data_IF_008313747543
#
_entry.id   IF_008313747543
#
_cell.length_a   1.000
_cell.length_b   1.000
_cell.length_c   1.000
_cell.angle_alpha   90.00
_cell.angle_beta   90.00
_cell.angle_gamma   90.00
#
_symmetry.space_group_name_H-M   'P 1'
#
loop_
_entity.id
_entity.type
_entity.pdbx_description
1 polymer ?
#
# COMPACT_ATOMS: atom_id res chain seq x y z
N UNK A 1 27.29 -4.38 7.67
CA UNK A 1 28.38 -5.95 6.96
C UNK A 1 27.20 -6.50 7.37
N UNK A 2 26.91 -6.95 6.22
CA UNK A 2 26.35 -8.29 5.38
C UNK A 2 26.62 -8.90 4.62
N UNK A 3 26.95 -9.13 3.51
CA UNK A 3 27.42 -8.99 2.26
C UNK A 3 27.90 -10.17 1.95
N UNK A 4 26.30 -11.67 2.43
CA UNK A 4 27.13 -12.83 1.92
C UNK A 4 25.73 -13.77 1.95
N UNK A 5 25.20 -13.28 0.76
CA UNK A 5 23.38 -13.84 1.02
C UNK A 5 23.24 -14.06 -0.90
N UNK A 6 24.20 -13.99 -1.93
CA UNK A 6 23.83 -14.20 -3.42
C UNK A 6 24.90 -15.44 -3.80
N UNK A 7 24.36 -16.03 -4.16
CA UNK A 7 25.06 -16.99 -5.54
C UNK A 7 24.58 -18.77 -5.41
N UNK A 8 23.77 -18.78 -4.65
CA UNK A 8 23.66 -20.30 -4.83
C UNK A 8 22.14 -20.28 -5.92
N UNK A 9 22.49 -20.73 -6.96
CA UNK A 9 21.87 -21.30 -7.84
C UNK A 9 20.98 -21.95 -8.03
N UNK A 10 19.66 -22.19 -7.53
CA UNK A 10 18.34 -22.27 -7.47
C UNK A 10 17.86 -23.06 -8.79
N UNK A 11 18.19 -24.38 -9.55
CA UNK A 11 17.69 -24.60 -10.69
C UNK A 11 16.65 -24.62 -11.07
N UNK A 12 15.90 -24.81 -9.90
CA UNK A 12 14.11 -24.72 -10.19
C UNK A 12 13.12 -23.71 -10.35
N UNK A 13 13.87 -22.39 -9.25
CA UNK A 13 13.60 -21.20 -9.39
C UNK A 13 14.17 -20.30 -10.60
N UNK A 14 15.43 -20.78 -10.98
CA UNK A 14 15.86 -19.74 -12.27
C UNK A 14 15.65 -20.50 -13.36
N UNK A 15 14.87 -22.05 -13.32
CA UNK A 15 14.71 -22.36 -14.97
C UNK A 15 13.84 -21.72 -15.48
N UNK A 16 12.64 -20.86 -15.08
CA UNK A 16 12.06 -20.33 -15.31
C UNK A 16 12.14 -19.30 -15.74
N UNK A 17 12.80 -18.39 -15.13
CA UNK A 17 13.64 -16.80 -15.30
C UNK A 17 14.35 -17.36 -16.57
N UNK A 18 15.19 -18.36 -16.50
CA UNK A 18 15.87 -18.93 -17.66
C UNK A 18 15.05 -18.97 -18.94
N UNK A 19 13.99 -19.63 -19.23
CA UNK A 19 13.31 -19.94 -20.02
C UNK A 19 12.33 -18.85 -20.54
N UNK A 20 11.91 -17.67 -19.99
CA UNK A 20 11.45 -16.44 -19.96
C UNK A 20 12.15 -15.14 -20.58
N UNK A 21 13.60 -15.82 -20.20
CA UNK A 21 14.90 -14.92 -21.00
C UNK A 21 15.03 -15.31 -22.69
N UNK A 22 15.11 -16.47 -22.36
CA UNK A 22 15.44 -17.61 -24.03
C UNK A 22 14.14 -16.73 -24.89
N UNK A 23 12.50 -16.88 -24.40
CA UNK A 23 11.49 -16.62 -25.14
C UNK A 23 11.64 -15.09 -25.35
N UNK A 24 12.39 -14.18 -24.24
CA UNK A 24 12.31 -12.85 -24.89
C UNK A 24 13.43 -12.14 -25.64
N UNK A 25 14.71 -13.21 -25.78
CA UNK A 25 15.81 -12.96 -26.74
C UNK A 25 15.87 -14.06 -27.58
N UNK A 26 15.13 -14.21 -28.20
CA UNK A 26 15.02 -15.56 -28.86
C UNK A 26 15.86 -15.59 -29.98
N UNK A 27 16.30 -14.21 -30.89
CA UNK A 27 17.31 -13.68 -31.47
C UNK A 27 19.42 -13.81 -31.17
N UNK A 28 19.25 -13.17 -29.87
CA UNK A 28 20.33 -13.39 -29.64
C UNK A 28 21.02 -15.17 -29.05
N UNK A 29 20.06 -15.66 -28.44
CA UNK A 29 20.05 -16.93 -28.28
C UNK A 29 20.29 -18.01 -29.06
N UNK A 30 19.60 -17.65 -30.59
CA UNK A 30 20.10 -18.72 -31.58
C UNK A 30 21.44 -18.25 -32.15
N UNK A 31 21.72 -16.72 -32.10
CA UNK A 31 23.19 -16.37 -32.74
C UNK A 31 24.07 -17.11 -32.06
N UNK A 32 23.85 -16.80 -30.33
CA UNK A 32 24.87 -17.62 -29.84
C UNK A 32 25.29 -19.09 -29.79
N UNK A 33 23.90 -19.62 -30.02
CA UNK A 33 23.78 -21.53 -30.36
C UNK A 33 24.65 -21.83 -31.40
N UNK A 34 24.43 -20.88 -32.32
CA UNK A 34 24.73 -21.00 -33.95
C UNK A 34 26.55 -20.84 -34.19
N UNK A 35 27.17 -19.98 -32.97
CA UNK A 35 28.52 -19.73 -32.87
C UNK A 35 28.89 -20.83 -32.21
N UNK A 36 28.41 -21.35 -31.21
CA UNK A 36 29.03 -22.35 -30.63
C UNK A 36 28.97 -23.45 -31.36
N UNK A 37 28.01 -24.15 -32.00
CA UNK A 37 27.60 -25.14 -32.85
C UNK A 37 28.57 -25.54 -33.43
N UNK A 38 28.95 -24.28 -34.93
CA UNK A 38 29.99 -24.02 -35.77
C UNK A 38 30.97 -24.80 -35.74
N UNK A 39 32.08 -24.87 -34.40
CA UNK A 39 33.21 -25.40 -34.54
C UNK A 39 33.42 -26.78 -34.65
N UNK A 40 32.24 -27.68 -34.05
CA UNK A 40 31.68 -28.83 -33.75
C UNK A 40 31.13 -28.81 -35.61
N UNK A 41 31.16 -28.59 -36.37
CA UNK A 41 30.15 -29.25 -37.26
C UNK A 41 31.27 -28.60 -38.54
N UNK A 42 32.48 -27.49 -38.25
CA UNK A 42 33.36 -27.65 -38.96
C UNK A 42 34.51 -28.70 -39.60
N UNK A 43 34.59 -29.97 -38.20
CA UNK A 43 35.27 -31.03 -37.66
C UNK A 43 35.27 -31.92 -38.10
N UNK A 44 33.94 -32.27 -38.93
CA UNK A 44 33.31 -33.36 -39.54
C UNK A 44 33.77 -33.36 -40.76
N UNK A 45 34.40 -34.67 -41.46
CA UNK A 45 35.21 -34.84 -42.25
C UNK A 45 34.73 -34.15 -43.51
N UNK A 46 32.87 -34.87 -43.69
CA UNK A 46 32.39 -34.82 -44.96
C UNK A 46 31.90 -33.20 -45.08
N UNK A 47 32.16 -32.15 -44.36
CA UNK A 47 31.81 -31.32 -44.37
C UNK A 47 32.82 -29.98 -44.40
N UNK A 48 34.15 -30.58 -44.16
CA UNK A 48 35.51 -29.94 -44.60
C UNK A 48 35.51 -29.86 -45.85
N UNK A 49 35.89 -30.50 -46.78
CA UNK A 49 35.68 -29.82 -48.17
C UNK A 49 34.88 -29.32 -49.02
N UNK A 50 33.30 -29.37 -48.58
CA UNK A 50 32.79 -28.07 -48.61
C UNK A 50 32.60 -27.19 -48.26
N UNK A 51 33.45 -27.07 -46.95
CA UNK A 51 33.57 -25.50 -46.43
C UNK A 51 34.71 -25.56 -47.16
N UNK A 52 35.82 -25.20 -47.55
CA UNK A 52 36.69 -25.51 -47.86
C UNK A 52 36.71 -24.59 -49.54
N UNK A 53 36.01 -25.40 -50.26
CA UNK A 53 34.92 -24.39 -51.62
C UNK A 53 34.43 -23.23 -51.11
N UNK A 54 33.64 -23.27 -50.32
CA UNK A 54 33.02 -21.88 -50.08
C UNK A 54 33.40 -21.05 -48.85
N UNK A 55 34.85 -21.09 -48.74
CA UNK A 55 35.55 -20.84 -47.15
C UNK A 55 34.48 -19.20 -47.00
N UNK A 56 35.19 -18.32 -47.99
CA UNK A 56 34.70 -17.08 -48.16
C UNK A 56 33.19 -16.56 -46.93
N UNK A 57 31.94 -17.24 -48.25
CA UNK A 57 31.07 -17.62 -47.84
C UNK A 57 30.58 -17.90 -46.32
N UNK A 58 31.00 -18.42 -45.88
CA UNK A 58 31.05 -18.88 -44.27
C UNK A 58 31.55 -18.19 -43.62
N UNK A 59 32.79 -17.34 -43.90
CA UNK A 59 33.52 -16.33 -43.33
C UNK A 59 32.92 -14.95 -43.26
N UNK A 60 32.20 -14.69 -44.24
CA UNK A 60 31.30 -13.51 -44.08
C UNK A 60 29.73 -13.68 -42.98
N UNK A 61 29.62 -14.81 -43.43
CA UNK A 61 28.49 -15.34 -42.73
C UNK A 61 28.21 -15.38 -41.12
N UNK A 62 29.49 -16.02 -40.58
CA UNK A 62 30.23 -15.81 -39.71
C UNK A 62 29.68 -14.39 -38.76
N UNK A 63 30.90 -13.52 -39.31
CA UNK A 63 30.75 -12.35 -39.15
C UNK A 63 29.82 -11.21 -39.36
N UNK A 64 28.87 -11.71 -39.91
CA UNK A 64 27.35 -10.87 -39.74
C UNK A 64 26.44 -11.78 -39.05
N UNK A 65 26.56 -13.18 -38.64
CA UNK A 65 26.04 -13.52 -37.20
C UNK A 65 26.57 -13.27 -35.74
N UNK A 66 27.48 -12.86 -35.85
CA UNK A 66 28.08 -12.31 -34.71
C UNK A 66 28.24 -10.53 -34.79
N UNK A 67 27.86 -9.89 -35.67
CA UNK A 67 27.36 -8.05 -35.45
C UNK A 67 25.82 -8.14 -35.32
N UNK A 68 25.36 -9.36 -35.69
CA UNK A 68 23.26 -9.40 -35.38
C UNK A 68 23.65 -9.38 -33.53
N UNK A 69 24.52 -10.44 -33.13
CA UNK A 69 24.23 -11.15 -31.99
C UNK A 69 24.52 -9.44 -30.88
N UNK A 70 25.86 -8.58 -31.29
CA UNK A 70 26.19 -7.60 -30.87
C UNK A 70 25.16 -6.20 -31.22
N UNK A 71 24.23 -6.40 -31.80
CA UNK A 71 23.47 -5.09 -31.82
C UNK A 71 22.12 -5.71 -31.10
N UNK A 72 21.96 -6.50 -30.83
CA UNK A 72 20.90 -6.91 -29.96
C UNK A 72 21.27 -7.07 -28.54
N UNK A 73 22.43 -7.24 -28.43
CA UNK A 73 23.17 -7.58 -26.80
C UNK A 73 22.56 -6.08 -26.37
N UNK A 74 23.48 -4.73 -27.27
CA UNK A 74 23.38 -3.45 -26.90
C UNK A 74 22.42 -2.75 -26.64
N UNK A 75 20.91 -3.57 -27.24
CA UNK A 75 19.90 -3.34 -27.50
C UNK A 75 19.38 -3.25 -26.02
N UNK A 76 19.44 -4.69 -25.54
CA UNK A 76 18.82 -5.03 -24.73
C UNK A 76 19.57 -4.58 -23.24
N UNK A 77 21.38 -4.39 -23.62
CA UNK A 77 21.50 -3.37 -22.16
C UNK A 77 20.97 -1.91 -22.09
N UNK A 78 20.51 -1.10 -23.31
CA UNK A 78 19.70 -0.27 -23.53
C UNK A 78 18.67 -0.08 -22.84
N UNK A 79 17.88 -0.71 -23.02
CA UNK A 79 16.27 -1.14 -22.55
C UNK A 79 16.34 -1.18 -21.12
N UNK A 80 17.29 -2.03 -20.59
CA UNK A 80 17.82 -2.50 -19.10
C UNK A 80 17.57 -1.12 -18.26
N UNK A 81 19.28 -0.47 -18.88
CA UNK A 81 19.21 1.07 -18.08
C UNK A 81 17.91 2.26 -18.28
N UNK A 82 17.34 2.13 -19.50
CA UNK A 82 16.07 2.80 -19.30
C UNK A 82 15.05 2.39 -18.55
N UNK A 83 14.70 0.90 -18.07
CA UNK A 83 13.85 0.57 -17.48
C UNK A 83 14.72 1.03 -15.86
N UNK A 84 15.63 1.01 -15.36
CA UNK A 84 16.44 1.54 -14.29
C UNK A 84 16.15 2.52 -13.90
N UNK A 85 16.20 3.72 -15.12
CA UNK A 85 16.14 5.01 -14.93
C UNK A 85 14.70 5.23 -14.72
N UNK A 86 13.94 4.61 -14.99
CA UNK A 86 12.42 4.74 -15.02
C UNK A 86 11.28 4.48 -13.73
N UNK A 87 12.47 3.60 -13.19
CA UNK A 87 12.30 2.53 -11.75
C UNK A 87 12.76 3.46 -10.49
N UNK A 88 13.89 4.06 -10.67
CA UNK A 88 14.63 5.39 -10.01
C UNK A 88 13.58 6.55 -9.91
N UNK A 89 13.27 7.15 -11.43
CA UNK A 89 12.22 8.28 -11.25
C UNK A 89 11.12 8.35 -10.79
N UNK A 90 10.32 6.93 -10.79
CA UNK A 90 9.27 6.45 -10.08
C UNK A 90 9.28 6.44 -8.45
N UNK A 91 10.39 5.69 -8.08
CA UNK A 91 10.56 5.97 -6.64
C UNK A 91 10.84 6.97 -6.16
N UNK A 92 11.43 7.91 -6.59
CA UNK A 92 11.48 8.89 -6.40
C UNK A 92 10.35 9.73 -6.75
N UNK A 93 9.58 9.65 -7.18
CA UNK A 93 8.24 10.45 -7.10
C UNK A 93 7.33 9.93 -5.88
N UNK A 94 7.26 8.65 -5.75
CA UNK A 94 6.39 7.78 -4.97
C UNK A 94 7.11 8.42 -3.21
N UNK A 95 8.24 8.84 -2.66
CA UNK A 95 8.93 9.19 -2.01
C UNK A 95 8.26 10.82 -1.69
N UNK A 96 8.46 11.42 -2.71
CA UNK A 96 7.83 13.04 -2.76
C UNK A 96 6.36 12.91 -2.12
N UNK A 97 5.83 12.06 -3.05
CA UNK A 97 4.19 11.85 -2.35
C UNK A 97 3.97 11.77 -1.09
N UNK A 98 4.87 10.24 -0.70
CA UNK A 98 4.75 10.23 0.89
C UNK A 98 4.95 11.50 1.81
N UNK A 99 6.11 11.76 1.51
CA UNK A 99 6.20 13.17 2.09
C UNK A 99 5.18 14.54 2.01
N UNK A 100 4.46 14.57 0.88
CA UNK A 100 3.54 15.79 0.96
C UNK A 100 2.25 14.83 1.97
N UNK A 101 1.83 13.67 1.58
CA UNK A 101 0.61 13.60 2.23
C UNK A 101 0.81 13.30 4.25
N UNK A 102 2.64 13.23 4.46
CA UNK A 102 3.16 13.06 5.93
C UNK A 102 2.82 14.90 6.01
N UNK A 103 3.38 15.51 5.40
CA UNK A 103 3.03 17.24 5.73
C UNK A 103 1.46 17.64 5.57
N UNK A 104 1.16 17.04 4.90
CA UNK A 104 -0.56 17.52 4.81
C UNK A 104 -0.97 16.82 5.96
N UNK A 105 -1.01 15.41 6.24
CA UNK A 105 -1.28 14.95 7.87
C UNK A 105 -1.17 15.57 9.04
N UNK A 106 0.14 16.14 9.22
CA UNK A 106 0.61 17.09 10.06
C UNK A 106 -0.09 18.74 10.15
N UNK A 107 -0.04 19.19 9.23
CA UNK A 107 -0.59 20.45 9.10
C UNK A 107 -2.35 20.40 9.35
N UNK A 108 -3.13 19.69 9.14
CA UNK A 108 -4.26 19.04 9.24
C UNK A 108 -4.47 18.79 10.65
N UNK A 109 -3.55 18.14 11.34
CA UNK A 109 -4.11 17.15 12.47
C UNK A 109 -4.89 18.48 13.69
N UNK A 110 -4.29 19.21 13.50
CA UNK A 110 -4.57 20.37 14.75
C UNK A 110 -6.10 21.11 14.41
N UNK A 111 -6.67 20.88 13.06
CA UNK A 111 -7.66 22.21 12.83
C UNK A 111 -9.24 21.14 13.19
N UNK A 112 -8.85 20.01 13.75
CA UNK A 112 -10.61 19.82 13.92
C UNK A 112 -10.66 20.02 15.28
N UNK A 113 -9.34 20.13 16.00
CA UNK A 113 -9.36 20.43 17.54
C UNK A 113 -9.69 21.80 17.53
N UNK A 114 -9.03 22.71 16.74
CA UNK A 114 -8.84 24.59 17.27
C UNK A 114 -10.48 24.43 16.57
N UNK A 115 -11.31 23.85 15.62
CA UNK A 115 -12.49 24.44 15.05
C UNK A 115 -13.74 24.13 16.56
N UNK A 116 -13.31 23.06 16.89
CA UNK A 116 -14.08 22.41 17.93
C UNK A 116 -13.74 23.32 18.98
N UNK A 117 -12.77 23.89 19.70
CA UNK A 117 -12.52 24.91 20.21
C UNK A 117 -13.61 26.05 19.85
N UNK A 118 -13.71 26.93 18.90
CA UNK A 118 -14.83 27.99 18.90
C UNK A 118 -16.16 27.72 18.32
N UNK A 119 -16.42 26.29 18.04
CA UNK A 119 -17.39 25.94 18.58
C UNK A 119 -18.05 25.69 19.58
N UNK A 120 -17.13 25.18 20.88
CA UNK A 120 -17.27 25.09 21.99
C UNK A 120 -17.47 26.67 22.64
N UNK A 121 -16.53 27.80 22.75
CA UNK A 121 -16.73 28.84 22.61
C UNK A 121 -18.13 29.55 22.35
N UNK A 122 -18.49 29.22 21.20
CA UNK A 122 -19.53 29.99 20.37
C UNK A 122 -20.87 29.59 21.01
N UNK A 123 -20.61 28.25 21.58
CA UNK A 123 -21.87 27.29 22.11
C UNK A 123 -22.08 27.57 23.38
N UNK A 124 -21.11 28.39 24.04
CA UNK A 124 -20.65 28.68 25.53
C UNK A 124 -20.55 27.01 26.61
N UNK A 125 -20.34 25.80 25.88
CA UNK A 125 -19.94 24.89 26.85
C UNK A 125 -19.23 25.11 28.18
N UNK A 126 -19.56 24.66 28.90
CA UNK A 126 -18.89 24.68 30.49
C UNK A 126 -17.09 23.57 30.71
N UNK A 127 -16.72 23.82 31.58
CA UNK A 127 -15.95 22.64 31.57
C UNK A 127 -16.57 21.37 32.28
N UNK A 128 -17.78 21.17 32.14
CA UNK A 128 -18.39 19.65 32.56
C UNK A 128 -18.64 19.28 31.05
N UNK A 129 -18.62 20.25 29.88
CA UNK A 129 -19.27 19.57 28.93
C UNK A 129 -17.70 19.53 27.74
N UNK A 130 -18.18 18.12 26.94
CA UNK A 130 -17.58 18.26 25.35
C UNK A 130 -18.10 17.93 24.01
N UNK A 131 -17.13 18.20 23.43
CA UNK A 131 -18.06 18.01 21.84
C UNK A 131 -17.26 17.27 21.16
N UNK A 132 -17.42 16.51 20.34
CA UNK A 132 -16.68 15.47 19.25
C UNK A 132 -17.22 15.85 18.13
N UNK A 133 -16.29 15.45 16.85
CA UNK A 133 -16.65 15.53 15.80
C UNK A 133 -15.93 14.35 15.07
N UNK A 134 -17.10 13.81 14.04
CA UNK A 134 -16.92 12.08 13.55
C UNK A 134 -16.79 12.51 12.28
N UNK A 135 -16.41 11.66 11.54
CA UNK A 135 -16.37 11.16 10.18
C UNK A 135 -17.13 9.92 10.20
N UNK A 136 -18.29 9.85 9.33
CA UNK A 136 -18.81 8.49 8.96
C UNK A 136 -18.27 7.68 7.38
N UNK A 137 -17.86 6.29 7.64
CA UNK A 137 -17.15 5.59 6.69
C UNK A 137 -17.83 4.28 6.05
N UNK A 138 -19.26 4.52 5.99
CA UNK A 138 -20.39 3.93 5.82
C UNK A 138 -20.46 2.31 6.31
N UNK A 139 -19.51 2.35 7.35
CA UNK A 139 -19.17 1.19 8.59
C UNK A 139 -18.96 1.55 9.59
N UNK A 140 -18.32 2.61 9.96
CA UNK A 140 -18.13 3.33 11.44
C UNK A 140 -17.88 4.44 11.19
N UNK A 141 -18.03 5.27 12.48
CA UNK A 141 -17.83 6.67 12.72
C UNK A 141 -16.78 6.31 13.18
N UNK A 142 -15.22 7.59 12.96
CA UNK A 142 -14.54 7.85 13.45
C UNK A 142 -14.04 9.19 13.74
N UNK A 143 -14.00 9.13 15.45
CA UNK A 143 -13.19 10.33 15.82
C UNK A 143 -12.37 11.18 15.08
N UNK A 144 -12.58 12.47 14.81
CA UNK A 144 -11.61 13.28 14.05
C UNK A 144 -11.06 14.45 14.85
N UNK A 145 -11.79 15.13 15.85
CA UNK A 145 -11.60 15.89 16.71
C UNK A 145 -12.19 15.38 18.03
N UNK A 146 -11.57 16.19 19.06
CA UNK A 146 -12.80 16.40 20.53
C UNK A 146 -12.15 17.27 21.34
N UNK A 147 -12.80 18.04 21.82
CA UNK A 147 -12.72 18.70 22.46
C UNK A 147 -13.06 19.51 23.88
N UNK A 148 -12.52 19.29 24.89
CA UNK A 148 -13.08 19.68 26.31
C UNK A 148 -12.24 20.89 27.14
N UNK A 149 -13.07 21.92 27.80
CA UNK A 149 -11.84 22.83 28.75
C UNK A 149 -11.69 21.76 29.63
N UNK A 150 -11.84 20.51 30.04
CA UNK A 150 -11.36 20.11 30.65
C UNK A 150 -10.40 18.71 30.57
N UNK A 151 -9.32 18.37 30.61
CA UNK A 151 -8.20 17.56 30.06
C UNK A 151 -8.95 16.40 30.34
N UNK A 152 -9.34 15.93 31.73
CA UNK A 152 -10.02 14.40 31.69
C UNK A 152 -10.89 14.14 30.48
N UNK A 153 -11.87 15.26 30.05
CA UNK A 153 -13.07 14.86 28.97
C UNK A 153 -12.33 15.05 27.70
N UNK A 154 -11.16 15.69 27.78
CA UNK A 154 -10.61 16.16 26.28
C UNK A 154 -9.96 14.72 25.62
N UNK A 155 -9.69 14.05 26.97
CA UNK A 155 -9.00 12.78 26.23
C UNK A 155 -10.01 11.61 25.53
N UNK A 156 -9.25 10.84 24.36
CA UNK A 156 -10.22 10.22 24.07
C UNK A 156 -9.74 8.30 24.06
N UNK A 157 -10.34 7.90 24.92
CA UNK A 157 -10.42 6.33 24.86
C UNK A 157 -10.67 5.71 23.63
N UNK A 158 -11.52 6.14 22.84
CA UNK A 158 -12.17 5.40 21.54
C UNK A 158 -12.15 6.45 20.37
N UNK A 159 -12.07 5.61 19.59
CA UNK A 159 -11.37 6.08 17.97
C UNK A 159 -12.68 6.35 17.40
N UNK A 160 -13.32 4.73 17.42
CA UNK A 160 -13.94 4.13 16.38
C UNK A 160 -15.51 3.74 17.01
N UNK A 161 -16.72 3.95 16.23
CA UNK A 161 -17.87 3.60 16.59
C UNK A 161 -18.52 2.63 15.96
N UNK A 162 -19.23 1.61 15.63
CA UNK A 162 -19.98 0.85 15.26
C UNK A 162 -21.66 1.87 14.34
N UNK A 163 -21.79 1.36 12.75
CA UNK A 163 -22.63 2.33 11.95
C UNK A 163 -24.31 2.14 13.11
N UNK A 164 -24.53 0.91 13.41
CA UNK A 164 -25.91 -0.03 13.67
C UNK A 164 -25.82 0.56 15.71
N UNK A 165 -25.14 1.09 16.26
CA UNK A 165 -25.14 0.90 17.57
C UNK A 165 -24.81 1.97 18.45
N UNK A 166 -25.11 2.23 19.50
CA UNK A 166 -24.70 3.50 20.22
C UNK A 166 -25.75 4.66 19.79
N UNK A 167 -25.45 5.32 20.54
CA UNK A 167 -26.48 7.15 20.28
C UNK A 167 -26.03 8.02 19.06
N UNK A 168 -24.83 7.52 18.82
CA UNK A 168 -23.91 8.06 17.89
C UNK A 168 -25.11 7.56 16.34
N UNK A 169 -25.21 5.91 16.16
CA UNK A 169 -25.44 5.52 15.20
C UNK A 169 -27.43 5.91 15.43
N UNK A 170 -28.20 6.08 16.06
CA UNK A 170 -29.26 6.75 16.29
C UNK A 170 -29.44 8.17 16.25
N UNK A 171 -28.90 8.72 16.25
CA UNK A 171 -28.31 10.36 15.88
C UNK A 171 -28.03 10.31 14.53
N UNK A 172 -26.98 9.63 13.91
CA UNK A 172 -27.17 9.47 12.60
C UNK A 172 -27.91 8.96 12.19
N UNK A 173 -28.91 8.12 11.54
CA UNK A 173 -30.32 7.40 11.41
C UNK A 173 -31.66 8.69 11.67
N UNK A 174 -31.49 9.21 13.09
CA UNK A 174 -32.41 10.24 13.10
C UNK A 174 -34.02 10.12 11.96
N UNK A 175 -34.65 9.46 12.17
CA UNK A 175 -36.04 9.26 11.15
C UNK A 175 -37.19 9.90 11.71
N UNK A 176 -36.87 10.16 12.88
CA UNK A 176 -38.24 10.96 13.73
C UNK A 176 -38.88 12.24 13.10
N UNK A 177 -38.10 12.83 11.82
CA UNK A 177 -38.14 14.16 11.70
C UNK A 177 -37.92 15.13 12.50
N UNK A 178 -37.05 15.38 13.47
CA UNK A 178 -36.82 16.44 14.19
C UNK A 178 -35.26 16.76 13.42
N UNK A 179 -34.99 17.90 13.76
CA UNK A 179 -33.47 18.49 13.53
C UNK A 179 -32.34 17.69 13.71
N UNK A 180 -32.43 17.33 15.45
CA UNK A 180 -31.65 16.66 15.98
C UNK A 180 -32.18 15.60 16.83
N UNK A 181 -30.97 14.67 17.40
CA UNK A 181 -31.46 13.91 18.43
C UNK A 181 -30.88 13.93 19.67
N UNK A 182 -31.44 13.90 20.80
CA UNK A 182 -31.04 14.06 21.74
C UNK A 182 -31.05 13.15 23.02
N UNK A 183 -30.56 12.55 24.19
CA UNK A 183 -30.56 12.27 25.22
C UNK A 183 -30.44 12.49 26.78
N UNK A 184 -31.20 13.08 27.50
CA UNK A 184 -31.25 13.13 28.82
C UNK A 184 -31.07 12.47 29.82
N UNK A 185 -30.27 12.61 31.30
CA UNK A 185 -30.60 12.16 32.19
C UNK A 185 -30.06 10.57 32.27
N UNK A 186 -29.50 10.16 31.40
CA UNK A 186 -29.01 8.75 31.52
C UNK A 186 -28.49 7.94 33.23
N UNK A 187 -28.43 7.00 33.28
CA UNK A 187 -28.31 6.80 34.82
C UNK A 187 -26.70 6.98 34.92
N UNK A 188 -26.03 6.75 36.47
CA UNK A 188 -24.58 6.62 36.27
C UNK A 188 -24.16 5.81 35.77
N UNK A 189 -23.12 5.75 34.84
CA UNK A 189 -21.92 4.95 33.88
C UNK A 189 -21.49 3.91 35.01
N UNK A 190 -21.86 3.89 36.09
CA UNK A 190 -20.95 2.54 37.48
C UNK A 190 -22.17 2.09 37.22
N UNK A 191 -23.42 2.13 37.10
CA UNK A 191 -24.68 1.37 38.07
C UNK A 191 -25.21 0.20 36.99
N UNK A 192 -25.62 -0.83 37.24
CA UNK A 192 -25.93 -1.90 36.27
C UNK A 192 -27.20 -1.55 35.55
N UNK A 193 -28.04 -0.72 36.19
CA UNK A 193 -29.06 0.32 35.52
C UNK A 193 -28.55 0.95 34.48
N UNK A 194 -27.33 1.30 34.15
CA UNK A 194 -26.93 2.51 32.95
C UNK A 194 -26.38 0.93 32.21
N UNK A 195 -26.07 0.28 31.84
CA UNK A 195 -25.93 -0.82 30.99
C UNK A 195 -26.55 -1.35 30.98
N UNK A 196 -27.89 -1.71 31.55
CA UNK A 196 -29.02 -2.20 30.99
C UNK A 196 -29.86 -1.27 30.31
N UNK A 197 -29.79 0.09 30.38
CA UNK A 197 -30.20 0.96 29.66
C UNK A 197 -30.10 1.75 28.57
N UNK A 198 -28.53 1.23 28.93
CA UNK A 198 -28.03 1.89 26.93
C UNK A 198 -28.20 0.77 25.95
N UNK A 199 -27.52 -0.55 26.68
CA UNK A 199 -27.80 -1.63 26.18
C UNK A 199 -29.60 -2.06 25.34
N UNK A 200 -30.88 -1.57 25.77
CA UNK A 200 -32.06 -1.78 25.37
C UNK A 200 -32.08 -0.83 24.68
N UNK A 201 -31.45 0.35 24.97
CA UNK A 201 -31.89 1.37 23.79
C UNK A 201 -30.76 1.23 22.75
N UNK A 202 -29.80 0.81 22.77
CA UNK A 202 -28.84 1.14 21.57
C UNK A 202 -28.67 -0.43 20.88
N UNK A 203 -28.73 -1.00 21.55
CA UNK A 203 -28.40 -2.30 20.51
C UNK A 203 -26.84 -2.55 20.92
N UNK A 204 -25.87 -2.23 22.23
CA UNK A 204 -24.74 -2.56 21.91
C UNK A 204 -24.93 -3.89 23.26
N UNK A 205 -23.79 -4.47 23.06
CA UNK A 205 -23.86 -5.43 24.53
C UNK A 205 -23.28 -4.64 25.54
N UNK A 206 -23.80 -5.02 26.25
CA UNK A 206 -23.30 -4.87 27.89
C UNK A 206 -21.54 -5.38 28.02
N UNK A 207 -21.16 -6.34 27.95
CA UNK A 207 -19.73 -6.14 27.62
C UNK A 207 -18.96 -5.51 26.65
N UNK A 208 -19.59 -4.79 25.37
CA UNK A 208 -18.58 -3.97 24.90
C UNK A 208 -18.68 -2.56 25.65
N UNK A 209 -19.79 -2.35 26.27
CA UNK A 209 -19.98 -0.93 27.15
C UNK A 209 -18.78 -1.54 28.51
N UNK A 210 -18.89 -2.28 29.27
CA UNK A 210 -17.94 -2.62 30.15
C UNK A 210 -16.90 -1.96 29.61
N UNK A 211 -16.08 -3.23 28.60
CA UNK A 211 -14.51 -2.74 27.54
C UNK A 211 -14.06 -1.63 27.68
N UNK A 212 -15.89 -0.48 27.66
CA UNK A 212 -15.14 0.92 27.39
C UNK A 212 -14.89 1.69 28.65
N UNK A 213 -14.96 0.67 29.74
CA UNK A 213 -14.79 1.77 30.97
C UNK A 213 -13.72 1.03 31.57
N UNK A 214 -12.66 1.40 31.59
CA UNK A 214 -11.23 1.39 32.08
C UNK A 214 -10.95 2.39 33.39
N UNK A 215 -11.01 2.41 34.51
CA UNK A 215 -10.65 3.69 35.86
C UNK A 215 -11.07 5.17 35.48
N UNK A 216 -12.59 5.35 35.44
CA UNK A 216 -12.49 6.83 35.65
C UNK A 216 -11.86 7.61 37.44
#
# INVERSE_FOLDING_TARGET
>A
MDFNDESKFNLIKDFPLWIKSIRENKLSFICKLALFIFPIIVTRYSFVEYFNENFWIFFFLLIFIYFINEISEIKEVKEKENLKKNLEMKNKEIKELELSIEYLGQSLAGLPKDFLRQVSNYLRLSNSDRISLYVFNETKFQIIGRYSENPLYDFCNREEYPRNEGYIAKCFENNDGKPYFYKNNLPKNTQKKYFDTVSKETGMSVESLKKTFHEE
#
